data_IF_483285278548
#
_entry.id   IF_483285278548
#
_cell.length_a   1.000
_cell.length_b   1.000
_cell.length_c   1.000
_cell.angle_alpha   90.00
_cell.angle_beta   90.00
_cell.angle_gamma   90.00
#
_symmetry.space_group_name_H-M   'P 1'
#
loop_
_entity.id
_entity.type
_entity.pdbx_description
1 polymer ?
#
# COMPACT_ATOMS: atom_id res chain seq x y z
N UNK A 1 -0.55 20.57 11.96
CA UNK A 1 -0.39 18.78 12.08
C UNK A 1 -1.08 18.37 11.34
N UNK A 2 -0.44 17.66 9.60
CA UNK A 2 -1.25 17.65 8.83
C UNK A 2 -0.15 16.57 7.97
N UNK A 3 -0.65 15.22 7.49
CA UNK A 3 0.08 14.57 6.97
C UNK A 3 -1.31 12.98 6.87
N UNK A 4 -2.34 13.10 6.58
CA UNK A 4 -3.05 12.04 6.59
C UNK A 4 -3.09 10.80 5.42
N UNK A 5 -3.49 11.01 4.23
CA UNK A 5 -3.30 10.45 2.71
C UNK A 5 -1.72 10.12 2.66
N UNK A 6 -0.83 11.11 2.56
CA UNK A 6 0.32 11.02 2.35
C UNK A 6 1.77 10.38 3.11
N UNK A 7 1.24 10.66 4.69
CA UNK A 7 2.20 10.00 5.86
C UNK A 7 1.51 8.20 5.69
N UNK A 8 0.88 8.31 4.95
CA UNK A 8 0.15 6.87 4.97
C UNK A 8 1.05 6.17 3.75
N UNK A 9 1.14 6.48 2.71
CA UNK A 9 1.85 5.80 1.37
C UNK A 9 2.92 6.25 1.21
N UNK A 10 3.39 7.55 1.95
CA UNK A 10 5.21 7.56 2.34
C UNK A 10 5.75 6.52 3.37
N UNK A 11 4.72 6.37 4.95
CA UNK A 11 5.11 5.32 5.71
C UNK A 11 4.97 4.12 4.72
N UNK A 12 4.28 3.62 3.88
CA UNK A 12 4.07 2.29 3.41
C UNK A 12 5.64 1.98 2.50
N UNK A 13 5.93 3.37 1.63
CA UNK A 13 7.31 3.04 1.29
C UNK A 13 8.45 2.71 2.35
N UNK A 14 8.83 3.65 2.98
CA UNK A 14 9.53 3.79 4.26
C UNK A 14 9.99 2.87 4.68
N UNK A 15 8.98 2.17 5.53
CA UNK A 15 9.12 0.90 6.42
C UNK A 15 9.94 -0.01 5.92
N UNK A 16 10.45 -0.41 4.68
CA UNK A 16 11.15 -1.83 4.72
C UNK A 16 12.49 -2.16 4.20
N UNK A 17 13.21 -0.66 4.37
CA UNK A 17 14.20 -0.48 4.02
C UNK A 17 15.55 -0.83 5.32
N UNK A 18 16.02 -2.12 4.60
CA UNK A 18 17.36 -2.60 5.67
C UNK A 18 17.52 -3.98 5.70
N UNK A 19 18.26 -4.84 4.80
CA UNK A 19 18.42 -6.07 5.41
C UNK A 19 19.46 -6.80 3.82
N UNK A 20 19.64 -6.15 3.39
CA UNK A 20 20.71 -6.56 2.33
C UNK A 20 22.08 -7.29 2.70
N UNK A 21 22.15 -8.63 3.25
CA UNK A 21 23.37 -8.73 3.61
C UNK A 21 24.40 -9.65 2.04
N UNK A 22 25.17 -8.94 1.43
CA UNK A 22 25.98 -10.01 0.95
C UNK A 22 26.49 -10.72 0.91
N UNK A 23 25.88 -12.40 0.23
CA UNK A 23 26.85 -13.41 0.89
C UNK A 23 28.44 -13.68 -0.09
N UNK A 24 29.13 -14.03 0.46
CA UNK A 24 30.69 -14.30 0.18
C UNK A 24 30.67 -15.66 -0.34
N UNK A 25 31.08 -15.42 -2.22
CA UNK A 25 31.18 -16.62 -2.63
C UNK A 25 32.44 -17.67 -2.25
N UNK A 26 32.78 -18.31 -1.15
CA UNK A 26 33.43 -19.76 -1.36
C UNK A 26 32.93 -20.57 -0.38
N UNK A 27 32.67 -22.18 -0.54
CA UNK A 27 32.24 -23.46 -0.53
C UNK A 27 31.81 -24.24 -1.52
N UNK A 28 32.52 -25.11 -2.68
CA UNK A 28 31.52 -26.39 -3.18
C UNK A 28 31.02 -27.35 -2.23
N UNK A 29 29.90 -27.90 -2.94
CA UNK A 29 29.51 -29.42 -2.81
C UNK A 29 27.72 -29.88 -2.57
N UNK A 30 27.24 -30.35 -3.28
CA UNK A 30 26.25 -31.39 -3.25
C UNK A 30 24.78 -30.21 -2.37
N UNK A 31 24.28 -29.35 -3.05
CA UNK A 31 22.89 -29.02 -3.02
C UNK A 31 21.47 -29.96 -3.25
N UNK A 32 21.56 -30.31 -1.72
CA UNK A 32 19.80 -31.00 -1.99
C UNK A 32 19.02 -30.58 -2.69
N UNK A 33 18.00 -30.84 -3.85
CA UNK A 33 16.81 -29.81 -4.09
C UNK A 33 15.74 -29.04 -2.81
N UNK A 34 15.87 -27.91 -2.59
CA UNK A 34 14.88 -27.74 -1.37
C UNK A 34 13.94 -28.94 -1.30
N UNK A 35 12.80 -29.23 -0.48
CA UNK A 35 11.54 -29.33 -0.26
C UNK A 35 10.46 -28.58 -1.46
N UNK A 36 9.90 -29.65 -1.79
CA UNK A 36 8.54 -29.03 -2.55
C UNK A 36 7.99 -27.85 -2.06
N UNK A 37 7.57 -27.69 -0.63
CA UNK A 37 6.84 -27.04 0.27
C UNK A 37 7.36 -25.78 0.28
N UNK A 38 8.66 -25.66 0.34
CA UNK A 38 9.82 -24.46 0.32
C UNK A 38 9.69 -24.13 -0.61
N UNK A 39 9.69 -24.51 -1.98
CA UNK A 39 9.97 -24.09 -3.30
C UNK A 39 8.58 -23.46 -3.68
N UNK A 40 7.57 -24.25 -3.14
CA UNK A 40 6.21 -23.03 -3.36
C UNK A 40 6.09 -21.88 -2.60
N UNK A 41 6.62 -21.95 -1.37
CA UNK A 41 6.31 -20.56 -0.38
C UNK A 41 7.91 -19.78 -1.16
N UNK A 42 8.55 -19.99 -1.09
CA UNK A 42 9.55 -18.72 -1.89
C UNK A 42 9.17 -18.44 -3.29
N UNK A 43 8.22 -19.35 -4.21
CA UNK A 43 7.83 -18.93 -5.29
C UNK A 43 6.64 -17.54 -4.92
N UNK A 44 5.66 -18.09 -3.93
CA UNK A 44 4.47 -17.59 -3.58
C UNK A 44 5.27 -16.01 -2.93
N UNK A 45 6.12 -16.27 -2.19
CA UNK A 45 6.24 -14.89 -1.55
C UNK A 45 7.51 -13.80 -2.56
N UNK A 46 8.15 -14.50 -3.63
CA UNK A 46 8.40 -13.59 -4.78
C UNK A 46 7.40 -12.93 -5.36
N UNK A 47 6.26 -13.55 -5.68
CA UNK A 47 5.47 -12.81 -6.19
C UNK A 47 4.45 -12.02 -5.53
N UNK A 48 4.21 -12.09 -3.93
CA UNK A 48 4.07 -11.01 -3.32
C UNK A 48 4.67 -10.27 -3.64
N UNK A 49 6.12 -9.83 -2.96
CA UNK A 49 7.11 -8.65 -3.06
C UNK A 49 7.01 -8.10 -4.40
N UNK A 50 6.79 -8.96 -5.38
CA UNK A 50 7.01 -7.95 -6.84
C UNK A 50 5.50 -7.03 -7.18
N UNK A 51 4.12 -7.72 -6.32
CA UNK A 51 2.98 -6.65 -6.12
C UNK A 51 3.01 -6.09 -5.49
N UNK A 52 3.71 -6.21 -4.13
CA UNK A 52 3.79 -5.05 -2.94
C UNK A 52 4.87 -3.89 -3.94
N UNK A 53 5.78 -4.05 -4.57
CA UNK A 53 7.08 -3.27 -4.96
C UNK A 53 6.16 -2.47 -6.18
N UNK A 54 5.33 -2.93 -6.76
CA UNK A 54 4.80 -2.79 -8.25
C UNK A 54 3.61 -1.49 -7.26
N UNK A 55 2.52 -1.98 -6.65
CA UNK A 55 1.89 -1.28 -5.75
C UNK A 55 2.43 -0.27 -5.04
N UNK A 56 3.29 -0.46 -4.31
CA UNK A 56 4.60 0.98 -3.87
C UNK A 56 4.42 2.29 -4.66
N UNK A 57 5.37 1.70 -6.00
CA UNK A 57 5.52 2.63 -7.43
C UNK A 57 4.38 3.55 -7.72
N UNK A 58 3.36 2.71 -8.41
CA UNK A 58 2.38 3.33 -8.58
C UNK A 58 1.49 4.13 -7.58
N UNK A 59 1.40 3.81 -6.10
CA UNK A 59 0.97 4.46 -5.25
C UNK A 59 2.27 5.80 -5.40
N UNK A 60 3.30 5.89 -5.14
CA UNK A 60 4.52 7.08 -5.31
C UNK A 60 3.71 7.93 -6.21
N UNK A 61 3.69 7.00 -7.84
CA UNK A 61 3.77 8.23 -9.00
C UNK A 61 2.07 9.12 -8.76
N UNK A 62 1.02 8.37 -8.05
CA UNK A 62 0.26 8.63 -7.97
C UNK A 62 0.18 10.35 -7.35
N UNK A 63 1.61 10.95 -6.36
CA UNK A 63 1.48 12.01 -6.05
C UNK A 63 2.47 12.50 -7.00
N UNK A 64 3.02 12.32 -8.05
CA UNK A 64 4.18 12.79 -8.76
C UNK A 64 3.78 14.34 -9.35
N UNK A 65 4.37 15.67 -9.15
CA UNK A 65 3.47 16.92 -9.43
C UNK A 65 2.51 17.47 -8.46
N UNK A 66 2.54 16.43 -8.44
CA UNK A 66 0.71 17.24 -6.94
C UNK A 66 1.65 16.84 -5.37
N UNK A 67 2.62 17.05 -5.20
CA UNK A 67 2.97 16.61 -3.88
C UNK A 67 2.86 18.20 -2.92
N UNK A 68 2.24 19.15 -3.33
CA UNK A 68 1.47 19.66 -2.86
C UNK A 68 0.04 19.36 -1.94
N UNK A 69 -0.30 18.63 -2.59
CA UNK A 69 -1.51 17.65 -2.18
C UNK A 69 -1.44 17.01 -0.84
N UNK A 70 0.09 16.66 -0.42
CA UNK A 70 0.59 15.99 1.05
C UNK A 70 0.38 16.78 1.80
N UNK A 71 0.80 17.82 1.59
CA UNK A 71 1.44 19.43 2.72
C UNK A 71 0.52 20.49 2.86
N UNK A 72 -0.22 20.62 2.23
CA UNK A 72 -1.30 22.18 2.36
C UNK A 72 -2.71 21.91 1.88
N UNK A 73 -3.67 20.82 3.15
CA UNK A 73 -4.90 19.96 2.22
C UNK A 73 -5.81 21.09 3.41
N UNK A 74 -6.74 21.68 2.53
CA UNK A 74 -7.60 22.78 2.90
C UNK A 74 -7.35 24.07 2.71
N UNK A 75 -5.79 24.46 1.96
CA UNK A 75 -5.91 25.84 1.75
C UNK A 75 -5.57 25.92 -0.03
N UNK A 76 -6.09 26.77 -0.91
CA UNK A 76 -5.55 26.62 -2.19
C UNK A 76 -3.78 26.95 -2.11
N UNK A 77 -3.19 26.06 -2.79
CA UNK A 77 -1.44 26.53 -2.39
C UNK A 77 -0.95 27.77 -3.04
N UNK A 78 0.11 28.29 -2.63
CA UNK A 78 0.18 29.88 -3.66
C UNK A 78 0.40 29.52 -5.06
N UNK A 79 -0.18 30.31 -5.70
CA UNK A 79 0.10 29.84 -7.43
C UNK A 79 -1.25 28.89 -7.83
N UNK A 80 -1.95 28.20 -7.53
CA UNK A 80 -2.91 27.26 -7.71
C UNK A 80 -4.34 27.98 -7.86
N UNK A 81 -5.36 27.27 -8.48
CA UNK A 81 -6.60 27.74 -8.02
C UNK A 81 -7.68 26.77 -7.71
N UNK A 82 -8.27 26.85 -6.77
CA UNK A 82 -9.31 26.26 -6.45
C UNK A 82 -9.59 24.78 -7.64
N UNK A 83 -9.78 25.02 -8.95
CA UNK A 83 -10.20 24.33 -9.88
C UNK A 83 -9.04 23.30 -10.09
N UNK A 84 -7.80 23.82 -9.71
CA UNK A 84 -6.40 22.79 -10.13
C UNK A 84 -6.09 21.77 -9.63
N UNK A 85 -6.29 22.33 -8.33
CA UNK A 85 -6.39 21.84 -7.03
C UNK A 85 -7.39 20.05 -7.03
N UNK A 86 -8.77 20.76 -7.09
CA UNK A 86 -9.46 19.46 -7.39
C UNK A 86 -9.48 18.45 -8.16
N UNK A 87 -9.13 19.08 -9.42
CA UNK A 87 -8.50 18.15 -10.52
C UNK A 87 -7.47 17.36 -10.43
N UNK A 88 -6.28 17.86 -9.60
CA UNK A 88 -5.36 17.11 -9.02
C UNK A 88 -5.87 15.95 -7.75
N UNK A 89 -6.69 16.89 -7.23
CA UNK A 89 -7.11 15.59 -6.08
C UNK A 89 -8.07 14.75 -6.80
N UNK A 90 -8.99 14.53 -7.47
CA UNK A 90 -9.44 13.31 -8.47
C UNK A 90 -8.95 12.64 -9.10
N UNK A 91 -7.51 13.31 -10.10
CA UNK A 91 -6.38 12.41 -10.59
C UNK A 91 -5.52 11.70 -9.89
N UNK A 92 -5.48 12.26 -8.62
CA UNK A 92 -4.49 11.41 -7.51
C UNK A 92 -5.28 10.66 -6.36
N UNK A 93 -6.89 10.49 -6.37
CA UNK A 93 -7.83 9.50 -6.14
C UNK A 93 -7.55 8.52 -6.66
N UNK A 94 -7.77 8.81 -8.39
CA UNK A 94 -8.33 7.97 -9.84
C UNK A 94 -7.04 6.81 -9.17
N UNK A 95 -5.61 7.14 -9.28
CA UNK A 95 -4.44 6.62 -9.94
C UNK A 95 -4.21 5.86 -8.53
N UNK A 96 -4.50 6.35 -7.01
CA UNK A 96 -4.42 5.37 -6.08
C UNK A 96 -5.59 4.44 -6.11
N UNK A 97 -6.66 4.28 -6.60
CA UNK A 97 -7.86 3.51 -6.79
C UNK A 97 -7.39 2.73 -7.90
N UNK A 98 -6.72 2.94 -8.54
CA UNK A 98 -6.13 1.98 -9.76
C UNK A 98 -5.12 1.09 -9.76
N UNK A 99 -3.99 1.55 -8.97
CA UNK A 99 -3.18 0.77 -8.23
C UNK A 99 -3.59 0.01 -7.52
N UNK A 100 -4.40 0.26 -6.57
CA UNK A 100 -4.83 -0.89 -5.09
C UNK A 100 -5.84 -2.02 -6.22
N UNK A 101 -6.65 -1.56 -6.84
CA UNK A 101 -7.70 -2.58 -7.67
C UNK A 101 -6.62 -3.95 -8.49
N UNK A 102 -5.54 -2.93 -8.90
CA UNK A 102 -4.99 -3.92 -9.85
C UNK A 102 -4.41 -4.94 -9.14
N UNK A 103 -3.59 -4.05 -7.82
CA UNK A 103 -2.88 -5.18 -6.87
C UNK A 103 -3.63 -6.02 -6.38
N UNK A 104 -4.95 -5.79 -6.05
CA UNK A 104 -5.80 -6.61 -5.21
C UNK A 104 -6.46 -8.03 -6.37
N UNK A 105 -6.66 -7.68 -7.53
CA UNK A 105 -6.68 -8.42 -8.59
C UNK A 105 -5.40 -9.42 -8.49
N UNK A 106 -4.23 -9.17 -8.61
CA UNK A 106 -3.29 -9.96 -9.02
C UNK A 106 -3.37 -10.81 -7.42
N UNK A 107 -3.37 -10.33 -6.40
CA UNK A 107 -3.26 -11.02 -4.77
C UNK A 107 -4.14 -12.07 -4.94
N UNK A 108 -5.52 -11.82 -5.41
CA UNK A 108 -6.37 -12.86 -5.62
C UNK A 108 -6.31 -13.87 -6.80
N UNK A 109 -5.56 -13.34 -7.60
CA UNK A 109 -5.17 -14.65 -8.49
C UNK A 109 -3.82 -15.33 -8.15
N UNK A 110 -3.25 -15.12 -6.76
CA UNK A 110 -2.25 -16.01 -6.12
C UNK A 110 -3.40 -17.29 -5.67
N UNK A 111 -2.77 -18.37 -5.66
CA UNK A 111 -2.81 -19.85 -4.92
C UNK A 111 -1.79 -19.59 -3.76
N UNK A 112 -2.15 -19.31 -2.52
CA UNK A 112 -1.35 -19.17 -1.57
C UNK A 112 -0.79 -20.70 -1.07
N UNK A 113 0.22 -21.03 -0.53
CA UNK A 113 0.39 -22.38 -0.26
C UNK A 113 0.24 -22.33 1.57
N UNK A 114 -0.04 -23.39 2.01
CA UNK A 114 -0.59 -24.04 3.55
C UNK A 114 -0.53 -22.86 4.69
N UNK A 115 1.11 -22.98 4.69
CA UNK A 115 1.54 -21.71 5.36
C UNK A 115 1.10 -20.22 5.51
N UNK A 116 0.90 -19.63 4.03
CA UNK A 116 0.94 -18.68 4.11
C UNK A 116 -0.63 -18.11 3.87
N UNK A 117 -1.44 -19.01 4.32
CA UNK A 117 -2.94 -18.52 3.77
C UNK A 117 -3.79 -17.65 4.53
N UNK A 118 -3.10 -17.65 6.18
CA UNK A 118 -3.34 -16.25 6.77
C UNK A 118 -2.72 -14.89 6.60
N UNK A 119 -1.69 -15.10 6.28
CA UNK A 119 -0.89 -13.72 5.39
C UNK A 119 -1.60 -12.88 4.33
N UNK A 120 -1.69 -14.06 3.55
CA UNK A 120 -2.40 -14.13 2.09
C UNK A 120 -4.00 -13.37 2.93
N UNK A 121 -4.93 -13.84 3.27
CA UNK A 121 -6.03 -13.46 3.55
C UNK A 121 -5.94 -11.55 4.44
N UNK A 122 -4.61 -11.65 5.15
CA UNK A 122 -4.96 -10.45 6.07
C UNK A 122 -4.02 -9.34 4.84
N UNK A 123 -3.64 -9.79 3.47
CA UNK A 123 -2.86 -8.66 3.20
C UNK A 123 -4.07 -8.34 1.65
N UNK A 124 -4.73 -9.16 1.54
CA UNK A 124 -6.50 -9.13 0.75
C UNK A 124 -7.04 -8.55 1.35
N UNK A 125 -7.42 -8.32 2.40
CA UNK A 125 -8.57 -7.25 3.15
C UNK A 125 -7.83 -6.18 3.65
N UNK A 126 -6.34 -6.17 3.42
CA UNK A 126 -5.88 -4.64 3.73
C UNK A 126 -6.02 -3.91 2.65
N UNK A 127 -6.04 -4.17 1.29
CA UNK A 127 -5.74 -4.31 -0.18
C UNK A 127 -7.76 -3.28 -0.62
N UNK A 128 -8.05 -4.50 0.08
CA UNK A 128 -9.88 -4.07 0.49
C UNK A 128 -10.15 -2.50 0.72
N UNK A 129 -9.17 -2.62 1.79
CA UNK A 129 -9.87 -1.51 2.38
C UNK A 129 -9.43 -0.52 2.02
N UNK A 130 -8.46 -0.59 1.57
CA UNK A 130 -7.66 0.45 0.49
C UNK A 130 -8.34 1.26 -0.39
N UNK A 131 -9.16 0.15 -1.07
CA UNK A 131 -10.01 0.42 -1.93
C UNK A 131 -11.03 1.10 -1.68
N UNK A 132 -11.71 0.53 -0.77
CA UNK A 132 -12.84 1.30 -0.05
C UNK A 132 -12.65 2.98 0.58
N UNK A 133 -11.51 3.26 0.92
CA UNK A 133 -10.91 4.11 1.19
C UNK A 133 -10.72 5.25 0.26
N UNK A 134 -9.99 5.17 -0.73
CA UNK A 134 -10.34 5.90 -1.78
C UNK A 134 -11.51 5.89 -2.78
N UNK A 135 -12.21 4.80 -2.80
CA UNK A 135 -13.42 5.08 -3.84
C UNK A 135 -14.36 5.78 -2.73
N UNK A 136 -14.24 5.85 -1.76
CA UNK A 136 -16.07 7.10 -1.21
C UNK A 136 -15.41 8.40 -1.37
N UNK A 137 -14.39 9.09 -1.17
CA UNK A 137 -13.98 10.41 -1.16
C UNK A 137 -14.25 10.64 -3.35
N UNK A 138 -13.36 9.76 -3.74
CA UNK A 138 -13.80 9.72 -5.50
C UNK A 138 -15.33 9.80 -5.78
N UNK A 139 -15.83 8.96 -5.40
CA UNK A 139 -16.95 9.14 -6.25
C UNK A 139 -17.99 9.97 -5.23
N UNK A 140 -17.96 10.56 -4.18
CA UNK A 140 -18.39 12.08 -3.88
C UNK A 140 -18.20 13.16 -5.04
N UNK A 141 -16.73 13.29 -5.12
CA UNK A 141 -16.48 14.05 -6.31
C UNK A 141 -17.05 14.07 -7.53
N UNK A 142 -16.80 12.52 -8.23
CA UNK A 142 -17.17 12.95 -9.31
C UNK A 142 -19.13 13.15 -9.40
N UNK A 143 -19.78 12.78 -8.55
CA UNK A 143 -21.32 13.59 -8.29
C UNK A 143 -21.17 14.75 -8.18
N UNK A 144 -20.40 15.24 -7.85
CA UNK A 144 -20.18 16.63 -7.06
C UNK A 144 -21.03 17.19 -5.85
N UNK A 145 -20.89 15.94 -5.01
CA UNK A 145 -21.02 16.01 -4.02
C UNK A 145 -19.97 16.68 -2.72
N UNK A 146 -19.58 17.98 -3.52
CA UNK A 146 -18.93 18.90 -2.48
C UNK A 146 -19.03 18.55 -0.78
N UNK A 147 -20.38 19.07 0.03
CA UNK A 147 -20.62 18.78 1.22
C UNK A 147 -20.77 17.37 1.75
N UNK A 148 -20.64 16.39 1.15
CA UNK A 148 -20.17 14.72 1.47
C UNK A 148 -18.77 14.80 1.41
N UNK A 149 -18.15 14.91 0.51
CA UNK A 149 -16.37 15.15 0.56
C UNK A 149 -15.63 15.69 1.61
N UNK A 150 -16.51 17.22 1.45
CA UNK A 150 -15.75 17.95 2.71
C UNK A 150 -15.84 17.61 4.26
N UNK A 151 -17.40 16.89 4.15
CA UNK A 151 -17.21 16.16 5.71
C UNK A 151 -16.49 14.49 5.97
N UNK A 152 -16.52 14.23 4.75
CA UNK A 152 -15.67 12.66 4.88
C UNK A 152 -14.22 12.67 5.18
N UNK A 153 -13.70 14.20 4.52
CA UNK A 153 -12.30 15.21 4.65
C UNK A 153 -12.33 15.20 6.11
N UNK A 154 -13.19 16.04 6.54
CA UNK A 154 -12.74 16.74 7.89
C UNK A 154 -13.21 15.51 9.09
N UNK A 155 -13.76 14.36 8.67
CA UNK A 155 -13.69 13.10 9.87
C UNK A 155 -12.62 12.79 9.73
N UNK A 156 -11.83 12.50 8.13
CA UNK A 156 -10.49 12.05 8.24
C UNK A 156 -9.45 12.79 8.97
N UNK A 157 -9.39 14.13 9.48
CA UNK A 157 -8.78 15.16 9.74
C UNK A 157 -8.82 15.20 11.50
N UNK A 158 -10.14 14.86 11.71
CA UNK A 158 -10.58 14.81 12.92
C UNK A 158 -9.68 13.79 13.94
N UNK A 159 -10.11 12.50 13.30
CA UNK A 159 -9.18 11.19 13.55
C UNK A 159 -8.19 10.63 12.96
N UNK A 160 -7.29 11.72 12.54
CA UNK A 160 -6.10 11.26 11.88
C UNK A 160 -5.36 9.65 12.45
N UNK A 161 -5.20 9.47 13.46
CA UNK A 161 -4.61 8.58 14.82
C UNK A 161 -5.28 7.29 14.77
N UNK A 162 -6.67 7.23 14.23
CA UNK A 162 -7.50 5.92 14.27
C UNK A 162 -7.38 5.14 12.79
N UNK A 163 -7.31 6.19 11.96
CA UNK A 163 -6.85 5.27 10.37
C UNK A 163 -6.05 5.00 10.40
N UNK A 164 -4.81 6.02 10.60
CA UNK A 164 -3.51 5.62 10.51
C UNK A 164 -2.77 4.59 11.24
N UNK A 165 -3.38 4.65 12.49
CA UNK A 165 -2.62 3.64 13.30
C UNK A 165 -3.30 2.23 13.55
N UNK A 166 -4.85 2.39 12.90
CA UNK A 166 -5.15 1.13 12.00
C UNK A 166 -4.00 0.41 11.11
N UNK A 167 -4.08 1.25 10.17
CA UNK A 167 -3.66 0.64 8.88
C UNK A 167 -2.12 0.69 9.07
N UNK A 168 -1.45 1.06 9.84
CA UNK A 168 0.21 0.91 10.45
C UNK A 168 0.02 -0.40 10.67
N UNK A 169 -0.88 -0.46 12.29
CA UNK A 169 -0.60 -1.74 13.00
C UNK A 169 -1.01 -3.05 12.19
N UNK A 170 -2.00 -2.77 10.39
CA UNK A 170 -2.19 -3.70 10.26
C UNK A 170 -0.41 -4.23 9.15
N UNK A 171 -0.01 -2.82 8.94
CA UNK A 171 1.22 -2.82 8.09
C UNK A 171 2.09 -3.49 8.79
N UNK A 172 2.32 -3.63 9.95
CA UNK A 172 3.43 -3.87 11.17
C UNK A 172 2.89 -5.34 11.28
N UNK A 173 2.26 -5.80 11.05
CA UNK A 173 1.65 -7.35 11.52
C UNK A 173 1.89 -8.13 10.21
N UNK A 174 1.24 -7.50 8.88
CA UNK A 174 1.77 -8.32 7.82
C UNK A 174 3.18 -8.53 7.80
N UNK A 175 3.80 -7.36 8.12
CA UNK A 175 5.28 -7.25 7.75
C UNK A 175 5.93 -8.72 8.72
N UNK A 176 5.55 -8.67 9.97
CA UNK A 176 5.89 -9.70 10.90
C UNK A 176 5.45 -11.02 10.93
N UNK A 177 4.21 -11.28 9.91
CA UNK A 177 3.90 -12.30 9.28
C UNK A 177 4.69 -13.00 8.03
N UNK A 178 5.02 -11.61 6.99
CA UNK A 178 5.83 -12.54 6.23
C UNK A 178 7.29 -12.66 6.75
N UNK A 179 8.35 -12.06 7.88
CA UNK A 179 9.25 -12.09 8.65
C UNK A 179 9.02 -13.57 8.87
N UNK A 180 7.69 -14.40 9.57
CA UNK A 180 7.81 -15.63 10.09
C UNK A 180 7.40 -16.28 8.78
N UNK A 181 7.22 -16.32 8.11
CA UNK A 181 7.37 -16.76 6.41
C UNK A 181 8.82 -17.53 5.99
N UNK A 182 9.28 -16.20 5.88
CA UNK A 182 10.69 -16.10 5.47
C UNK A 182 11.53 -16.42 6.32
N UNK A 183 11.57 -17.14 7.82
CA UNK A 183 12.17 -18.07 8.88
C UNK A 183 11.84 -19.60 8.41
N UNK A 184 10.92 -19.53 7.58
CA UNK A 184 10.33 -21.38 7.49
C UNK A 184 10.90 -21.62 6.16
N UNK A 185 12.02 -20.42 5.25
CA UNK A 185 12.86 -20.70 4.28
C UNK A 185 14.52 -20.87 4.73
N UNK A 186 14.54 -20.93 5.96
CA UNK A 186 15.79 -20.78 7.14
C UNK A 186 16.35 -21.91 7.17
#
# INVERSE_FOLDING_TARGET
MTVILVSLAIMLAAACGEGGAAADPSVPATAEEPPKEQTLLRSYLWQVDRIDLRWRDAVADAYVGREYLANEFGSVPEGYTAAQVLEDTIGNLTDLMIATQTSLEEVRALTPPPEAVRFHRSWEALLSDLEMLWSTPLTHLEIGDNEAFRRWYLNAQEKPGELNASIAERQDQLNAERNALGDLLR
#
